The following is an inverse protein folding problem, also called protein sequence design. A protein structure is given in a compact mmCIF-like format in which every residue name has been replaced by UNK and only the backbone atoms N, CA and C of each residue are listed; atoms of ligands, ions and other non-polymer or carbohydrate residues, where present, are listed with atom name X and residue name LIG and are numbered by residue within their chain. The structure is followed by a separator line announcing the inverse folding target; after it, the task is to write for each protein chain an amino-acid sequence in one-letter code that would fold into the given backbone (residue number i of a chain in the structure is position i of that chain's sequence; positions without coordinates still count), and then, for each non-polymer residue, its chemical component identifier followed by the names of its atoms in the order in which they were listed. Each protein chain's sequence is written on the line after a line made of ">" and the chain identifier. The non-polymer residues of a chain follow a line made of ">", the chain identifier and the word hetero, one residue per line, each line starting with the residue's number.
data_IF_892521818322
#
_entry.id   IF_892521818322
#
_cell.length_a   1.000
_cell.length_b   1.000
_cell.length_c   1.000
_cell.angle_alpha   90.00
_cell.angle_beta   90.00
_cell.angle_gamma   90.00
#
_symmetry.space_group_name_H-M   'P 1'
#
loop_
_entity.id
_entity.type
_entity.pdbx_description
1 polymer ?
#
# COMPACT_ATOMS: atom_id res chain seq x y z
N UNK A 1 -5.45 -4.71 9.03
CA UNK A 1 -4.62 -5.47 8.12
C UNK A 1 -6.18 -5.82 6.81
N UNK A 2 -5.10 -5.66 5.84
CA UNK A 2 -6.29 -5.98 4.46
C UNK A 2 -6.56 -7.42 4.07
N UNK A 3 -5.71 -8.12 4.23
CA UNK A 3 -5.85 -9.56 4.06
C UNK A 3 -5.78 -10.79 5.30
N UNK A 4 -6.21 -11.82 4.78
CA UNK A 4 -6.07 -13.02 6.14
C UNK A 4 -4.72 -14.06 5.29
N UNK A 5 -4.85 -14.92 6.39
CA UNK A 5 -3.82 -16.42 6.23
C UNK A 5 -4.72 -17.16 5.52
N UNK A 6 -6.21 -16.88 5.10
CA UNK A 6 -7.50 -17.91 4.32
C UNK A 6 -6.77 -17.42 3.10
N UNK A 7 -7.18 -16.00 2.90
CA UNK A 7 -7.16 -15.59 1.23
C UNK A 7 -5.79 -15.59 0.60
N UNK A 8 -4.70 -15.72 1.70
CA UNK A 8 -3.18 -15.95 0.99
C UNK A 8 -3.11 -17.23 0.70
N UNK A 9 -3.90 -18.39 1.71
CA UNK A 9 -3.75 -19.58 1.04
C UNK A 9 -4.42 -19.99 -0.63
N UNK A 10 -5.23 -19.05 -0.34
CA UNK A 10 -6.54 -19.36 -1.74
C UNK A 10 -5.52 -19.09 -2.84
N UNK A 11 -4.96 -18.18 -2.62
CA UNK A 11 -3.67 -17.06 -4.01
C UNK A 11 -2.63 -17.88 -4.23
N UNK A 12 -2.40 -18.54 -3.48
CA UNK A 12 -0.83 -19.20 -3.38
C UNK A 12 -1.50 -20.79 -4.15
N UNK A 13 -2.34 -20.84 -3.72
CA UNK A 13 -3.10 -22.84 -3.88
C UNK A 13 -2.76 -23.44 -2.47
N UNK A 14 -3.71 -24.21 -2.05
CA UNK A 14 -3.47 -24.88 -0.64
C UNK A 14 -1.94 -25.45 -0.83
N UNK A 15 -2.02 -26.44 -2.14
CA UNK A 15 -0.24 -27.27 -2.03
C UNK A 15 1.18 -26.55 -1.65
N UNK A 16 1.15 -24.82 -2.19
CA UNK A 16 2.25 -24.45 -2.20
C UNK A 16 2.28 -23.32 -1.15
N UNK A 17 1.45 -23.57 -0.82
CA UNK A 17 1.12 -22.58 0.74
C UNK A 17 1.91 -23.17 1.94
N UNK A 18 1.13 -24.37 2.00
CA UNK A 18 1.80 -25.77 3.18
C UNK A 18 3.05 -26.37 2.75
N UNK A 19 3.78 -26.22 1.83
CA UNK A 19 4.95 -26.76 1.46
C UNK A 19 6.12 -25.21 1.55
N UNK A 20 5.46 -24.38 1.58
CA UNK A 20 6.15 -23.11 1.60
C UNK A 20 6.19 -22.54 3.21
N UNK A 21 5.23 -22.65 3.41
CA UNK A 21 5.52 -22.75 5.43
C UNK A 21 5.40 -23.71 6.04
N UNK A 22 5.12 -24.68 5.71
CA UNK A 22 6.03 -26.16 6.30
C UNK A 22 4.37 -26.86 7.35
N UNK A 23 3.20 -26.36 6.69
CA UNK A 23 1.89 -26.57 7.70
C UNK A 23 1.09 -27.36 6.98
N UNK A 24 -0.14 -27.73 7.75
CA UNK A 24 -1.10 -28.43 7.36
C UNK A 24 -2.12 -27.56 6.83
N UNK A 25 -3.39 -28.06 6.14
CA UNK A 25 -4.92 -27.38 6.07
C UNK A 25 -5.33 -26.32 7.42
N UNK A 26 -4.71 -27.16 8.14
CA UNK A 26 -5.84 -26.69 9.71
C UNK A 26 -5.13 -25.53 10.49
N UNK A 27 -3.52 -25.47 10.07
CA UNK A 27 -2.89 -24.71 10.41
C UNK A 27 -2.91 -22.82 10.49
N UNK A 28 -2.66 -21.83 10.91
CA UNK A 28 -2.52 -20.95 10.81
C UNK A 28 -1.09 -20.07 10.90
N UNK A 29 -0.01 -20.81 10.02
CA UNK A 29 1.40 -20.44 10.51
C UNK A 29 1.49 -18.91 11.17
N UNK A 30 2.22 -18.70 11.63
CA UNK A 30 2.83 -17.17 12.32
C UNK A 30 3.65 -16.47 11.24
N UNK A 31 4.68 -17.14 10.54
CA UNK A 31 5.34 -16.88 9.19
C UNK A 31 4.40 -16.17 8.19
N UNK A 32 3.58 -16.71 8.05
CA UNK A 32 2.15 -16.20 6.85
C UNK A 32 1.93 -15.18 7.74
N UNK A 33 1.18 -14.89 9.01
CA UNK A 33 0.87 -14.27 9.03
C UNK A 33 1.25 -12.55 9.65
N UNK A 34 3.46 -12.97 9.71
CA UNK A 34 4.73 -12.33 9.48
C UNK A 34 4.28 -11.39 7.90
N UNK A 35 3.95 -12.21 6.90
CA UNK A 35 4.40 -12.27 5.85
C UNK A 35 3.46 -11.07 5.19
N UNK A 36 1.75 -11.69 5.30
CA UNK A 36 1.10 -10.24 5.39
C UNK A 36 1.02 -9.28 6.13
N UNK A 37 1.59 -9.13 7.55
CA UNK A 37 2.03 -7.88 8.05
C UNK A 37 2.67 -7.06 7.63
N UNK A 38 3.30 -7.50 7.21
CA UNK A 38 4.45 -6.90 6.41
C UNK A 38 4.12 -6.10 5.34
N UNK A 39 3.43 -7.06 4.21
CA UNK A 39 2.71 -6.77 3.30
C UNK A 39 2.12 -5.14 3.38
N UNK A 40 1.12 -5.32 4.21
CA UNK A 40 0.11 -4.65 4.63
C UNK A 40 0.83 -3.16 4.93
N UNK A 41 2.03 -3.56 5.88
CA UNK A 41 2.93 -2.18 6.47
C UNK A 41 3.83 -1.56 4.86
N UNK A 42 3.66 -2.34 4.11
CA UNK A 42 4.47 -1.72 2.81
C UNK A 42 3.22 -0.90 2.31
N UNK A 43 2.04 -1.03 2.27
CA UNK A 43 0.71 -0.82 1.70
C UNK A 43 0.86 0.57 2.42
N UNK A 44 0.27 0.70 3.62
CA UNK A 44 0.13 1.59 4.82
C UNK A 44 1.19 2.73 4.47
N UNK A 45 2.55 1.93 4.22
CA UNK A 45 3.51 2.82 4.54
C UNK A 45 3.37 4.16 3.30
N UNK A 46 3.16 3.72 2.32
CA UNK A 46 2.77 4.29 1.13
C UNK A 46 1.66 5.01 0.92
N UNK A 47 0.38 5.02 1.62
CA UNK A 47 -0.72 5.58 1.95
C UNK A 47 -0.63 7.00 3.00
N UNK A 48 0.13 6.91 3.72
CA UNK A 48 -0.11 7.28 4.66
C UNK A 48 0.41 8.97 4.45
N UNK A 49 1.31 9.19 3.62
CA UNK A 49 0.95 10.95 3.18
C UNK A 49 0.11 11.22 2.75
N UNK A 50 -0.91 10.47 2.28
CA UNK A 50 -2.06 11.06 1.14
C UNK A 50 -3.71 10.48 2.05
N UNK A 51 -3.32 9.91 3.42
CA UNK A 51 -5.00 8.95 3.46
C UNK A 51 -4.71 8.76 4.70
N UNK A 52 -6.19 9.22 5.70
CA UNK A 52 -5.83 8.89 6.84
C UNK A 52 -6.02 7.24 7.14
N UNK A 53 -5.19 6.32 7.63
CA UNK A 53 -5.60 5.19 7.69
C UNK A 53 -5.68 4.51 9.00
N UNK A 54 -6.34 3.58 9.42
CA UNK A 54 -6.53 2.67 7.89
C UNK A 54 -7.57 2.83 6.99
N UNK A 55 -7.81 2.33 6.01
CA UNK A 55 -8.36 2.90 4.74
C UNK A 55 -9.82 1.63 5.05
N UNK A 56 -11.09 2.21 5.24
CA UNK A 56 -12.45 1.32 5.08
C UNK A 56 -13.00 1.32 3.96
N UNK A 57 -13.08 2.69 3.33
CA UNK A 57 -14.26 2.38 2.15
C UNK A 57 -14.02 1.08 1.23
N UNK A 58 -15.19 0.59 0.85
CA UNK A 58 -15.37 -0.82 0.00
C UNK A 58 -14.32 -1.31 -0.91
N UNK A 59 -14.36 0.07 -2.06
CA UNK A 59 -13.41 -0.39 -3.45
C UNK A 59 -12.03 0.04 -3.18
N UNK A 60 -11.39 1.08 -2.27
CA UNK A 60 -10.18 1.04 -1.77
C UNK A 60 -9.87 -0.45 -1.32
N UNK A 61 -10.63 -0.89 0.02
CA UNK A 61 -9.98 -1.91 0.20
C UNK A 61 -9.97 -3.24 -0.70
N UNK A 62 -10.96 -2.90 -1.35
CA UNK A 62 -10.60 -4.43 -2.49
C UNK A 62 -9.61 -4.78 -3.40
N UNK A 63 -9.20 -3.15 -3.67
CA UNK A 63 -7.83 -2.60 -4.20
C UNK A 63 -6.79 -3.10 -3.20
N UNK A 64 -6.97 -2.48 -2.11
CA UNK A 64 -5.29 -2.96 -1.12
C UNK A 64 -5.64 -4.22 -0.78
N UNK A 65 -6.45 -4.83 -0.86
CA UNK A 65 -6.31 -6.30 -0.19
C UNK A 65 -5.61 -6.76 -1.09
N UNK A 66 -6.10 -7.06 -2.68
CA UNK A 66 -5.38 -7.41 -3.79
C UNK A 66 -3.84 -6.76 -3.69
N UNK A 67 -3.44 -6.03 -3.84
CA UNK A 67 -1.76 -5.21 -3.42
C UNK A 67 -1.26 -6.02 -2.26
N UNK A 68 -2.09 -6.41 -1.13
CA UNK A 68 -1.52 -6.91 0.05
C UNK A 68 -1.24 -8.15 0.11
N UNK A 69 -2.11 -8.92 -0.91
CA UNK A 69 -1.96 -10.36 -1.20
C UNK A 69 -0.91 -10.52 -2.63
N UNK A 70 -0.93 -9.65 -3.07
CA UNK A 70 0.41 -9.89 -4.22
C UNK A 70 2.00 -9.42 -3.83
N UNK A 71 1.94 -8.52 -2.78
CA UNK A 71 3.07 -8.43 -2.11
C UNK A 71 3.20 -9.25 -0.85
N UNK A 72 2.39 -10.45 -0.64
CA UNK A 72 2.56 -11.43 0.20
C UNK A 72 2.98 -12.28 -0.79
N UNK A 73 2.52 -12.79 -1.70
CA UNK A 73 2.66 -13.59 -2.45
C UNK A 73 4.55 -13.30 -3.26
N UNK A 74 4.98 -12.45 -3.28
CA UNK A 74 6.65 -12.27 -3.29
C UNK A 74 6.65 -12.68 -1.80
N UNK A 75 6.73 -12.30 -0.86
CA UNK A 75 7.39 -12.85 0.56
C UNK A 75 7.55 -14.04 0.86
N UNK A 76 6.41 -14.56 0.58
CA UNK A 76 5.99 -16.72 0.88
C UNK A 76 7.21 -17.13 -0.67
N UNK A 77 6.90 -16.72 -1.95
CA UNK A 77 7.76 -17.42 -2.72
C UNK A 77 9.55 -17.18 -2.66
N UNK A 78 9.75 -16.42 -1.75
CA UNK A 78 11.34 -15.71 -1.02
C UNK A 78 11.66 -16.49 -0.44
N UNK A 79 10.71 -17.18 0.55
CA UNK A 79 11.16 -18.32 1.45
C UNK A 79 11.55 -19.74 1.18
N UNK A 80 10.69 -20.17 -0.66
CA UNK A 80 10.95 -21.29 -1.53
C UNK A 80 12.03 -21.45 -1.80
N UNK A 81 13.58 -21.55 -1.45
CA UNK A 81 14.24 -21.37 -2.21
C UNK A 81 14.57 -22.34 -3.19
N UNK A 82 15.39 -21.51 -4.21
CA UNK A 82 15.29 -22.69 -5.54
C UNK A 82 13.90 -22.54 -6.38
N UNK A 83 13.23 -21.90 -6.33
CA UNK A 83 11.97 -22.45 -6.89
C UNK A 83 11.81 -21.21 -8.17
N UNK A 84 11.21 -21.19 -8.85
CA UNK A 84 10.95 -20.07 -10.25
C UNK A 84 9.59 -19.43 -9.70
N UNK A 85 9.30 -19.53 -8.47
CA UNK A 85 7.62 -18.81 -8.52
C UNK A 85 7.91 -17.39 -8.29
N UNK A 86 9.28 -17.04 -8.07
CA UNK A 86 9.10 -15.78 -7.62
C UNK A 86 9.17 -14.73 -9.11
N UNK A 87 9.57 -15.51 -10.19
CA UNK A 87 9.20 -14.89 -11.47
C UNK A 87 7.59 -14.76 -11.89
N UNK A 88 6.76 -15.39 -11.41
CA UNK A 88 5.36 -15.40 -12.15
C UNK A 88 4.61 -14.23 -11.31
N UNK A 89 5.33 -13.83 -10.22
CA UNK A 89 4.57 -12.58 -9.59
C UNK A 89 5.50 -11.69 -9.72
N UNK A 90 6.58 -11.33 -9.97
CA UNK A 90 7.39 -10.57 -10.60
C UNK A 90 6.84 -9.19 -11.07
N UNK A 91 6.14 -9.65 -12.16
CA UNK A 91 5.36 -8.46 -13.16
C UNK A 91 4.26 -7.57 -12.11
N UNK A 92 3.42 -8.56 -11.46
CA UNK A 92 2.39 -8.35 -10.72
C UNK A 92 3.22 -7.10 -9.49
N UNK A 93 4.04 -7.28 -8.88
CA UNK A 93 4.80 -6.93 -7.65
C UNK A 93 4.86 -5.79 -8.05
N UNK A 94 5.70 -5.40 -9.33
CA UNK A 94 6.12 -4.55 -9.74
C UNK A 94 5.13 -3.46 -9.87
N UNK A 95 4.15 -4.21 -10.83
CA UNK A 95 3.07 -2.99 -11.26
C UNK A 95 2.23 -2.40 -10.05
N UNK A 96 2.22 -3.40 -8.77
CA UNK A 96 1.28 -2.62 -7.45
C UNK A 96 2.46 -1.51 -6.79
N UNK A 97 3.97 -1.71 -7.08
CA UNK A 97 4.89 -1.05 -6.24
C UNK A 97 4.77 0.16 -7.16
N UNK A 98 4.59 0.14 -8.62
CA UNK A 98 4.30 1.31 -9.41
C UNK A 98 3.21 2.43 -9.21
N UNK A 99 1.83 1.52 -8.75
CA UNK A 99 0.83 2.09 -8.40
C UNK A 99 0.62 3.12 -6.85
N UNK A 100 1.60 2.41 -5.67
CA UNK A 100 2.45 2.49 -4.80
C UNK A 100 2.74 4.25 -4.88
N UNK A 101 4.24 3.95 -5.70
CA UNK A 101 4.38 5.24 -5.72
C UNK A 101 3.64 6.15 -6.66
N UNK A 102 2.99 6.34 -7.49
CA UNK A 102 2.01 7.08 -7.86
C UNK A 102 0.94 7.36 -6.66
N UNK A 103 0.57 6.84 -5.75
CA UNK A 103 -0.22 7.53 -4.93
C UNK A 103 0.55 8.29 -3.74
N UNK A 104 2.05 8.06 -3.76
CA UNK A 104 2.67 9.06 -2.89
C UNK A 104 2.96 10.55 -4.09
N UNK A 105 3.00 10.11 -5.16
CA UNK A 105 3.44 11.22 -6.27
C UNK A 105 2.24 11.76 -6.51
N UNK A 106 0.81 11.73 -6.10
CA UNK A 106 -0.37 12.34 -6.67
C UNK A 106 -0.68 12.15 -7.46
N UNK A 107 -0.27 10.98 -8.19
CA UNK A 107 -0.78 10.78 -9.74
C UNK A 107 -2.12 9.62 -9.90
N UNK A 108 -1.79 8.68 -8.83
CA UNK A 108 -3.29 7.71 -8.97
C UNK A 108 -3.70 8.10 -7.10
N UNK A 109 -4.88 7.96 -7.76
CA UNK A 109 -5.99 8.15 -6.23
C UNK A 109 -7.23 6.85 -5.67
N UNK A 110 -7.11 6.51 -4.71
CA UNK A 110 -8.15 5.74 -4.28
C UNK A 110 -9.38 5.78 -5.23
N UNK A 111 -10.37 4.88 -5.36
CA UNK A 111 -11.22 5.34 -5.81
C UNK A 111 -11.94 5.53 -5.17
N UNK A 112 -12.66 5.37 -3.79
CA UNK A 112 -13.63 5.84 -2.47
C UNK A 112 -12.60 6.15 -1.37
N UNK A 113 -11.96 6.35 -1.46
CA UNK A 113 -11.24 6.98 -0.12
C UNK A 113 -10.39 9.00 0.40
N UNK A 114 -11.34 9.16 0.90
CA UNK A 114 -10.69 10.90 0.90
C UNK A 114 -8.98 10.75 1.42
N UNK A 115 -8.77 11.99 0.94
CA UNK A 115 -7.45 12.21 1.27
C UNK A 115 -7.22 13.59 2.25
N UNK A 116 -6.34 13.46 2.60
CA UNK A 116 -5.96 13.87 3.55
C UNK A 116 -5.86 15.37 3.58
N UNK A 117 -6.39 16.30 4.29
CA UNK A 117 -6.59 17.96 4.15
C UNK A 117 -5.20 18.13 4.25
N UNK A 118 -3.96 18.70 3.56
CA UNK A 118 -2.70 19.47 3.81
C UNK A 118 -3.04 20.53 4.23
N UNK A 119 -2.61 21.29 5.44
CA UNK A 119 -3.20 22.43 6.37
C UNK A 119 -1.34 22.70 5.65
N UNK A 120 -0.13 22.51 5.12
CA UNK A 120 0.70 23.44 5.20
C UNK A 120 0.60 23.58 3.51
N UNK A 121 -0.12 23.18 2.94
CA UNK A 121 -0.59 23.37 1.65
C UNK A 121 -1.47 25.05 1.89
N UNK A 122 -2.48 25.38 2.60
CA UNK A 122 -3.21 26.18 3.30
C UNK A 122 -2.39 27.52 3.42
N UNK A 123 -1.61 27.31 4.53
CA UNK A 123 -0.48 28.24 4.66
C UNK A 123 0.35 28.78 3.68
N UNK A 124 0.46 28.21 2.87
CA UNK A 124 1.52 28.43 1.81
C UNK A 124 0.82 29.37 0.53
N UNK A 125 -0.24 28.87 0.57
CA UNK A 125 -0.96 29.95 -0.30
C UNK A 125 -1.10 31.03 -0.07
N UNK A 126 -1.97 30.96 1.60
CA UNK A 126 -2.04 32.06 2.32
C UNK A 126 -1.19 33.46 2.77
N UNK A 127 0.30 32.88 2.55
CA UNK A 127 1.42 33.53 2.53
C UNK A 127 1.73 33.97 1.41
N UNK A 128 1.17 33.25 0.28
CA UNK A 128 1.88 34.32 -1.14
C UNK A 128 0.70 35.24 -1.11
N UNK A 129 -0.53 34.99 -0.56
CA UNK A 129 -1.54 35.94 -0.85
C UNK A 129 -0.82 37.83 -0.35
N UNK A 130 -0.17 37.33 1.37
CA UNK A 130 0.35 38.27 2.01
C UNK A 130 1.31 39.20 1.59
N UNK A 131 2.41 38.20 0.85
CA UNK A 131 3.64 38.69 0.09
C UNK A 131 3.00 39.72 -1.02
N UNK A 132 2.13 39.72 -1.84
CA UNK A 132 1.11 39.86 -2.78
C UNK A 132 0.89 41.47 -2.04
N UNK A 133 -0.05 41.44 -1.20
CA UNK A 133 -0.17 42.42 -0.19
C UNK A 133 0.62 43.32 0.03
N UNK A 134 1.77 42.87 0.40
CA UNK A 134 3.02 43.73 1.13
C UNK A 134 3.74 44.64 0.02
N UNK A 135 3.94 44.12 -1.66
CA UNK A 135 3.65 45.17 -2.23
C UNK A 135 3.29 46.56 -2.06
N UNK A 136 1.82 46.59 -1.23
CA UNK A 136 1.16 48.10 -1.75
C UNK A 136 1.85 48.55 -0.68
N UNK A 137 2.85 47.96 -0.13
CA UNK A 137 3.44 48.95 0.57
C UNK A 137 4.58 50.39 0.35
N UNK A 138 4.77 49.79 -0.71
CA UNK A 138 6.12 50.63 -1.69
C UNK A 138 5.08 51.82 -2.83
N UNK A 139 3.77 51.82 -2.86
CA UNK A 139 3.06 53.09 -3.57
C UNK A 139 3.71 54.15 -2.40
N UNK A 140 4.07 54.20 -1.48
CA UNK A 140 4.09 55.38 -0.42
C UNK A 140 5.47 55.74 -0.84
N UNK A 141 6.07 54.86 -1.65
CA UNK A 141 7.56 55.53 -2.11
C UNK A 141 7.35 56.61 -3.58
#
# INVERSE_FOLDING_TARGET
>A
MYADTVELRQRLGRKIFNEIYLCTDADVPATAESDLAAAAAEVDGSLASRYTLPVTTPRSLALLKDWTLTLAEERAYARAAGSNYAEKVKGRVEQVRKYLEKIQQDLFKLPDAAEKVDSSSRIAVRHGESAVFGRDNMKDF
#
